data_IF_587861588581
#
_entry.id   IF_587861588581
#
_cell.length_a   1.000
_cell.length_b   1.000
_cell.length_c   1.000
_cell.angle_alpha   90.00
_cell.angle_beta   90.00
_cell.angle_gamma   90.00
#
_symmetry.space_group_name_H-M   'P 1'
#
loop_
_entity.id
_entity.type
_entity.pdbx_description
1 polymer ?
#
# COMPACT_ATOMS: atom_id res chain seq x y z
N UNK A 1 -12.00 -12.02 19.39
CA UNK A 1 -10.97 -13.25 19.02
C UNK A 1 -12.38 -14.45 18.47
N UNK A 2 -12.31 -14.46 17.37
CA UNK A 2 -12.96 -15.48 16.84
C UNK A 2 -12.37 -16.94 16.97
N UNK A 3 -13.49 -17.86 17.55
CA UNK A 3 -12.89 -19.24 17.68
C UNK A 3 -12.30 -20.31 16.57
N UNK A 4 -12.00 -21.46 16.65
CA UNK A 4 -11.38 -21.89 15.65
C UNK A 4 -12.51 -22.53 15.01
N UNK A 5 -13.03 -22.83 13.60
CA UNK A 5 -14.31 -23.30 13.30
C UNK A 5 -15.28 -22.31 13.34
N UNK A 6 -15.32 -21.26 13.78
CA UNK A 6 -16.42 -19.77 13.77
C UNK A 6 -16.62 -19.78 12.63
N UNK A 7 -18.15 -18.74 12.00
CA UNK A 7 -18.26 -18.19 11.07
C UNK A 7 -18.57 -16.97 11.02
N UNK A 8 -17.82 -16.39 9.78
CA UNK A 8 -17.83 -14.81 9.68
C UNK A 8 -18.63 -14.34 8.47
N UNK A 9 -19.40 -13.40 8.88
CA UNK A 9 -20.14 -12.96 7.28
C UNK A 9 -19.20 -12.08 6.73
N UNK A 10 -18.57 -11.87 5.40
CA UNK A 10 -17.92 -10.82 4.74
C UNK A 10 -18.90 -10.87 3.52
N UNK A 11 -19.07 -9.35 3.14
CA UNK A 11 -19.64 -8.63 2.00
C UNK A 11 -18.25 -8.60 1.01
N UNK A 12 -18.17 -9.15 0.23
CA UNK A 12 -17.30 -9.53 -0.75
C UNK A 12 -17.68 -9.55 -2.60
N UNK A 13 -17.51 -8.84 -3.54
CA UNK A 13 -16.15 -8.15 -3.90
C UNK A 13 -16.53 -6.57 -3.48
N UNK A 14 -15.45 -6.10 -2.88
CA UNK A 14 -15.63 -4.64 -2.81
C UNK A 14 -14.52 -3.79 -3.63
N UNK A 15 -14.99 -2.66 -4.02
CA UNK A 15 -14.00 -1.69 -4.62
C UNK A 15 -12.97 -2.04 -5.56
N UNK A 16 -12.16 -1.54 -5.94
CA UNK A 16 -10.65 -1.89 -7.35
C UNK A 16 -9.54 -2.00 -6.33
N UNK A 17 -8.95 -2.99 -6.44
CA UNK A 17 -7.35 -3.16 -5.97
C UNK A 17 -6.18 -2.83 -6.87
N UNK A 18 -4.96 -3.01 -6.48
CA UNK A 18 -4.02 -2.32 -7.45
C UNK A 18 -4.36 -3.41 -8.40
N UNK A 19 -3.92 -2.33 -9.66
CA UNK A 19 -3.47 -2.86 -11.02
C UNK A 19 -2.27 -2.30 -11.27
N UNK A 20 -1.52 -3.41 -12.04
CA UNK A 20 -0.44 -3.26 -12.69
C UNK A 20 -0.18 -3.62 -14.05
N UNK A 21 0.27 -2.70 -15.28
CA UNK A 21 0.45 -2.77 -16.63
C UNK A 21 1.07 -4.20 -16.83
N UNK A 22 1.24 -4.20 -18.13
CA UNK A 22 1.75 -5.30 -18.43
C UNK A 22 3.35 -5.19 -18.77
N UNK A 23 3.40 -3.88 -19.41
CA UNK A 23 4.36 -2.85 -19.42
C UNK A 23 5.52 -2.46 -18.76
N UNK A 24 4.59 -2.25 -16.89
CA UNK A 24 5.26 -1.95 -16.43
C UNK A 24 6.07 -3.04 -15.28
N UNK A 25 7.63 -3.37 -15.14
CA UNK A 25 8.24 -4.41 -14.93
C UNK A 25 8.95 -4.33 -13.46
N UNK A 26 8.98 -3.33 -13.13
CA UNK A 26 9.68 -3.00 -11.78
C UNK A 26 8.45 -2.38 -11.16
N UNK A 27 8.19 -2.63 -9.96
CA UNK A 27 7.63 -2.44 -9.17
C UNK A 27 7.64 -2.50 -7.29
N UNK A 28 7.36 -0.95 -6.82
CA UNK A 28 8.04 -0.88 -5.79
C UNK A 28 7.17 -0.53 -4.68
N UNK A 29 7.36 -1.52 -3.34
CA UNK A 29 5.65 -1.79 -2.59
C UNK A 29 5.95 -0.72 -1.51
N UNK A 30 5.39 -0.32 -0.67
CA UNK A 30 5.69 0.78 -0.01
C UNK A 30 4.40 0.52 1.29
N UNK A 31 5.10 -0.46 2.63
CA UNK A 31 3.75 -0.05 3.47
C UNK A 31 4.34 0.06 5.16
N UNK A 32 3.17 0.24 5.39
CA UNK A 32 3.35 0.59 6.29
C UNK A 32 2.58 0.10 7.82
N UNK A 33 2.79 -0.48 8.56
CA UNK A 33 1.95 -1.63 9.33
C UNK A 33 0.98 -2.43 8.72
N UNK A 34 -0.40 -2.53 9.48
CA UNK A 34 -1.37 -3.37 8.65
C UNK A 34 -1.19 -3.58 7.36
N UNK A 35 -0.90 -2.07 6.43
CA UNK A 35 -1.11 -1.79 4.97
C UNK A 35 0.63 -2.96 4.41
N UNK A 36 0.81 -4.09 5.30
CA UNK A 36 1.44 -4.71 4.44
C UNK A 36 0.72 -6.34 3.94
N UNK A 37 -0.64 -6.14 4.78
CA UNK A 37 -1.54 -7.25 4.00
C UNK A 37 -1.83 -6.94 2.70
N UNK A 38 -2.28 -5.61 1.91
CA UNK A 38 -2.54 -5.84 0.58
C UNK A 38 -1.56 -5.74 -0.73
N UNK A 39 0.01 -5.79 0.36
CA UNK A 39 1.57 -6.03 -0.30
C UNK A 39 1.64 -7.18 -0.74
N UNK A 40 1.37 -8.14 0.38
CA UNK A 40 1.09 -9.58 -0.05
C UNK A 40 0.43 -10.06 -1.46
N UNK A 41 -1.13 -9.57 -1.12
CA UNK A 41 -1.30 -9.55 -2.45
C UNK A 41 -1.06 -9.40 -3.76
N UNK A 42 -0.41 -8.10 -3.70
CA UNK A 42 0.21 -8.07 -4.97
C UNK A 42 1.64 -8.66 -5.36
N UNK A 43 2.04 -9.50 -4.14
CA UNK A 43 3.46 -9.81 -4.54
C UNK A 43 2.85 -11.53 -4.96
N UNK A 44 1.73 -12.35 -4.55
CA UNK A 44 1.15 -13.24 -4.46
C UNK A 44 0.62 -13.42 -6.22
N UNK A 45 0.42 -12.15 -6.92
CA UNK A 45 -0.60 -12.28 -7.56
C UNK A 45 0.49 -11.92 -9.49
N UNK A 46 1.68 -11.13 -9.10
CA UNK A 46 2.47 -10.51 -10.23
C UNK A 46 3.73 -10.68 -10.24
N UNK A 47 4.35 -11.77 -9.04
CA UNK A 47 5.45 -12.62 -9.19
C UNK A 47 5.62 -13.74 -9.88
N UNK A 48 3.56 -14.37 -10.10
CA UNK A 48 3.84 -15.20 -11.22
C UNK A 48 4.05 -14.95 -12.38
N UNK A 49 3.63 -13.56 -12.88
CA UNK A 49 3.86 -12.99 -13.80
C UNK A 49 5.18 -12.37 -14.30
N UNK A 50 6.21 -12.66 -13.52
CA UNK A 50 7.57 -12.58 -14.12
C UNK A 50 7.61 -10.96 -13.76
N UNK A 51 7.42 -10.09 -12.89
CA UNK A 51 7.41 -9.18 -12.31
C UNK A 51 8.32 -8.93 -11.26
N UNK A 52 9.29 -7.83 -11.86
CA UNK A 52 10.63 -7.76 -10.51
C UNK A 52 9.64 -6.74 -9.14
N UNK A 53 10.00 -7.48 -7.84
CA UNK A 53 8.98 -6.65 -6.45
C UNK A 53 10.15 -6.28 -5.96
N UNK A 54 10.47 -4.51 -5.58
CA UNK A 54 11.40 -4.24 -4.84
C UNK A 54 10.09 -3.68 -3.25
N UNK A 55 10.30 -4.05 -2.26
CA UNK A 55 9.63 -4.62 -0.67
C UNK A 55 9.65 -3.48 0.15
N UNK A 56 9.77 -2.29 0.59
CA UNK A 56 9.94 -1.49 1.53
C UNK A 56 8.92 -1.22 2.75
N UNK A 57 9.25 -2.17 4.07
CA UNK A 57 7.99 -2.28 5.05
C UNK A 57 8.47 -1.53 5.99
N UNK A 58 7.85 -0.75 6.30
CA UNK A 58 8.05 0.57 8.22
C UNK A 58 7.00 -0.19 9.30
N UNK A 59 7.59 -0.53 10.51
CA UNK A 59 6.76 -0.82 11.16
C UNK A 59 7.39 0.04 12.77
N UNK A 60 6.57 0.33 13.92
CA UNK A 60 7.11 1.21 15.14
C UNK A 60 8.06 0.75 15.51
N UNK A 61 8.62 -0.45 15.56
CA UNK A 61 9.20 -1.25 16.84
C UNK A 61 9.20 -2.94 16.11
N UNK A 62 10.19 -3.48 17.04
CA UNK A 62 10.11 -5.29 16.47
C UNK A 62 9.09 -5.88 17.03
N UNK A 63 7.91 -5.03 18.12
CA UNK A 63 6.89 -5.93 18.45
C UNK A 63 5.97 -5.94 17.42
N UNK A 64 5.87 -4.99 16.43
CA UNK A 64 5.04 -4.70 15.54
C UNK A 64 5.05 -5.26 14.00
N UNK A 65 6.20 -6.08 14.01
CA UNK A 65 6.65 -6.74 12.97
C UNK A 65 6.00 -7.93 12.81
N UNK A 66 5.10 -8.39 11.48
CA UNK A 66 4.44 -9.31 11.50
C UNK A 66 4.26 -10.07 9.99
N UNK A 67 4.28 -11.01 9.92
CA UNK A 67 3.39 -11.79 8.39
C UNK A 67 5.05 -11.56 7.53
N UNK A 68 6.35 -11.56 7.42
CA UNK A 68 7.34 -10.80 6.81
C UNK A 68 7.17 -12.47 5.74
N UNK A 69 7.21 -13.37 5.91
CA UNK A 69 7.15 -14.84 5.29
C UNK A 69 6.47 -14.51 4.23
N UNK A 70 4.77 -13.40 3.97
CA UNK A 70 4.68 -13.57 3.02
C UNK A 70 4.86 -12.81 1.86
N UNK A 71 6.59 -11.72 2.28
CA UNK A 71 7.14 -10.93 1.62
C UNK A 71 8.25 -11.62 0.80
N UNK A 72 8.88 -13.11 1.06
CA UNK A 72 9.74 -13.67 0.71
C UNK A 72 10.22 -13.69 -0.84
N UNK A 73 9.31 -13.14 -1.47
CA UNK A 73 8.83 -13.64 -3.28
C UNK A 73 9.58 -12.49 -3.71
N UNK A 74 9.62 -10.95 -2.37
CA UNK A 74 10.06 -10.24 -3.03
C UNK A 74 11.10 -10.23 -3.78
N UNK A 75 11.69 -9.33 -5.25
CA UNK A 75 12.92 -9.13 -5.37
C UNK A 75 14.31 -9.00 -4.44
N UNK A 76 13.68 -8.21 -3.76
CA UNK A 76 14.37 -7.31 -2.75
C UNK A 76 13.64 -7.18 -1.51
N UNK A 77 13.96 -7.36 -0.27
CA UNK A 77 12.83 -7.14 0.93
C UNK A 77 14.04 -6.26 1.91
N UNK A 78 13.46 -4.75 2.21
CA UNK A 78 13.67 -3.90 3.06
C UNK A 78 12.72 -4.04 4.41
N UNK A 79 13.14 -4.49 5.27
CA UNK A 79 12.08 -3.81 6.73
C UNK A 79 13.12 -3.06 7.78
N UNK A 80 12.44 -1.70 8.07
CA UNK A 80 12.74 -0.70 8.72
C UNK A 80 11.59 -0.41 9.61
N UNK A 81 12.36 0.04 11.03
CA UNK A 81 11.47 0.51 12.25
C UNK A 81 11.73 1.64 12.64
N UNK A 82 10.82 2.46 13.00
CA UNK A 82 10.82 3.93 13.14
C UNK A 82 11.78 4.12 14.85
N UNK A 83 11.96 3.06 15.82
CA UNK A 83 12.51 3.25 16.73
C UNK A 83 14.19 2.52 16.57
N UNK A 84 14.70 1.63 14.96
CA UNK A 84 15.59 0.98 15.06
C UNK A 84 15.62 0.15 15.53
N UNK A 85 14.87 -0.90 16.60
CA UNK A 85 14.60 -2.51 17.22
C UNK A 85 15.04 -3.72 16.32
N UNK A 86 14.24 -2.75 14.94
CA UNK A 86 14.26 -3.98 13.89
C UNK A 86 14.92 -3.43 12.54
N UNK A 87 15.46 -3.84 11.53
CA UNK A 87 16.15 -3.39 10.48
C UNK A 87 17.18 -1.93 11.03
N UNK A 88 17.12 -0.77 10.15
CA UNK A 88 17.48 0.09 10.23
C UNK A 88 16.40 1.30 10.80
N UNK A 89 17.15 2.32 11.92
CA UNK A 89 15.93 3.50 12.25
C UNK A 89 15.54 3.97 11.38
N UNK A 90 14.52 4.45 10.80
CA UNK A 90 13.55 4.86 9.53
C UNK A 90 12.69 4.40 9.08
N UNK A 91 12.05 4.86 8.55
CA UNK A 91 10.45 4.70 7.91
C UNK A 91 10.65 4.61 6.68
N UNK A 92 9.66 3.76 6.13
CA UNK A 92 9.29 2.68 5.12
C UNK A 92 9.42 4.08 3.80
N UNK A 93 9.27 5.10 4.25
CA UNK A 93 9.38 6.01 2.60
C UNK A 93 10.87 6.59 2.39
N UNK A 94 11.77 6.57 3.77
CA UNK A 94 12.88 6.90 3.85
C UNK A 94 13.68 6.11 3.15
N UNK A 95 13.42 4.90 3.18
CA UNK A 95 13.96 3.21 2.79
C UNK A 95 13.30 3.87 1.22
N UNK A 96 12.52 3.31 0.77
CA UNK A 96 12.30 3.73 -0.71
C UNK A 96 12.84 4.93 -1.33
N UNK A 97 12.86 5.73 -0.73
CA UNK A 97 13.38 7.02 -1.59
C UNK A 97 15.17 7.15 -1.35
N UNK A 98 15.79 6.80 -0.30
CA UNK A 98 16.94 6.24 -0.66
C UNK A 98 17.42 5.33 -1.88
N UNK A 99 16.34 4.75 -1.87
CA UNK A 99 16.76 3.06 -3.20
C UNK A 99 16.17 3.32 -4.55
N UNK A 100 15.02 4.50 -4.44
CA UNK A 100 14.33 4.91 -5.94
C UNK A 100 15.43 5.34 -7.01
N UNK A 101 16.66 5.79 -7.07
CA UNK A 101 17.33 5.77 -8.21
C UNK A 101 18.12 4.69 -8.71
N UNK A 102 18.39 3.79 -7.66
CA UNK A 102 18.95 2.16 -7.43
C UNK A 102 18.16 1.23 -8.92
N UNK A 103 16.82 1.20 -8.00
CA UNK A 103 15.43 0.65 -8.47
C UNK A 103 15.28 0.87 -9.51
N UNK A 104 14.77 2.01 -9.71
CA UNK A 104 14.03 3.05 -10.61
C UNK A 104 12.71 1.91 -11.72
N UNK A 105 11.17 2.31 -10.26
CA UNK A 105 10.42 1.27 -10.64
C UNK A 105 9.81 1.87 -11.41
N UNK A 106 8.86 1.13 -12.74
CA UNK A 106 8.11 2.06 -13.11
C UNK A 106 6.62 2.23 -12.37
N UNK A 107 6.46 1.24 -11.38
CA UNK A 107 4.78 1.54 -10.60
C UNK A 107 5.46 1.82 -9.03
N UNK A 108 4.96 2.74 -8.19
CA UNK A 108 5.09 2.62 -6.91
C UNK A 108 3.47 2.06 -6.28
N UNK A 109 3.16 0.83 -5.31
CA UNK A 109 2.08 1.18 -4.62
C UNK A 109 2.38 1.35 -3.31
N UNK A 110 1.65 1.65 -2.86
CA UNK A 110 1.27 2.04 -1.07
C UNK A 110 0.00 1.64 -0.89
N UNK A 111 0.47 1.21 0.65
CA UNK A 111 -0.81 0.97 1.64
C UNK A 111 0.03 1.41 3.34
N UNK A 112 -0.87 2.02 4.13
CA UNK A 112 -0.38 2.30 5.33
C UNK A 112 -0.83 3.55 6.09
N UNK A 113 -0.88 3.76 6.87
CA UNK A 113 -0.70 5.55 7.78
C UNK A 113 -0.63 7.02 6.73
N UNK A 114 -2.27 7.09 7.01
CA UNK A 114 -1.89 8.80 6.54
C UNK A 114 -0.81 9.48 6.46
N UNK A 115 -0.12 9.49 7.72
CA UNK A 115 1.32 10.30 7.39
C UNK A 115 2.52 9.81 6.52
N UNK A 116 2.09 8.45 6.22
CA UNK A 116 3.02 7.74 5.68
C UNK A 116 2.92 8.11 4.24
N UNK A 117 1.73 8.12 3.67
CA UNK A 117 0.86 8.29 2.51
C UNK A 117 1.29 9.64 2.32
N UNK A 118 1.41 10.87 2.76
CA UNK A 118 1.46 11.69 2.66
C UNK A 118 3.31 12.28 2.70
N UNK A 119 3.88 11.95 2.97
CA UNK A 119 5.45 11.87 2.88
C UNK A 119 5.84 11.24 1.60
N UNK A 120 5.21 10.06 1.57
CA UNK A 120 5.39 9.18 0.05
C UNK A 120 4.55 9.96 -1.32
N UNK A 121 3.86 11.24 -0.64
CA UNK A 121 3.09 11.89 -1.90
C UNK A 121 4.23 13.25 -1.97
N UNK A 122 5.06 13.54 -1.29
CA UNK A 122 6.00 14.56 -1.59
C UNK A 122 7.20 13.84 -2.11
N UNK A 123 7.65 12.72 -1.71
CA UNK A 123 8.68 12.03 -2.23
C UNK A 123 7.90 11.73 -4.01
N UNK A 124 6.86 11.29 -4.11
CA UNK A 124 6.93 11.10 -5.36
C UNK A 124 6.27 12.68 -6.29
N UNK A 125 6.77 14.18 -5.91
CA UNK A 125 6.53 14.90 -6.52
C UNK A 125 7.61 15.17 -7.88
N UNK A 126 7.09 14.92 -8.80
CA UNK A 126 8.17 15.41 -10.04
C UNK A 126 8.71 14.10 -10.43
N UNK A 127 8.62 13.40 -10.01
CA UNK A 127 9.31 11.77 -10.41
C UNK A 127 8.84 11.49 -11.49
N UNK A 128 7.58 11.84 -12.20
CA UNK A 128 6.94 11.28 -13.52
C UNK A 128 6.41 9.81 -13.56
N UNK A 129 6.34 8.86 -12.21
CA UNK A 129 6.43 7.83 -11.60
C UNK A 129 5.04 7.39 -11.43
N UNK A 130 4.31 6.47 -11.86
CA UNK A 130 2.78 6.26 -11.56
C UNK A 130 3.03 5.56 -10.17
N UNK A 131 2.13 6.45 -8.90
CA UNK A 131 1.91 6.17 -7.70
C UNK A 131 0.44 5.71 -7.04
N UNK A 132 0.10 4.66 -6.97
CA UNK A 132 -1.18 3.79 -6.66
C UNK A 132 -1.17 3.95 -5.10
N UNK A 133 -2.20 4.35 -3.91
CA UNK A 133 -2.02 4.28 -2.86
C UNK A 133 -3.78 3.90 -2.43
N UNK A 134 -3.81 2.68 -1.43
CA UNK A 134 -4.85 2.43 -1.08
C UNK A 134 -5.16 3.08 0.27
N UNK A 135 -6.47 3.41 -0.12
CA UNK A 135 -7.01 4.65 1.25
C UNK A 135 -7.69 3.62 2.70
N UNK A 136 -8.18 3.68 4.01
CA UNK A 136 -8.48 3.03 4.66
C UNK A 136 -9.76 4.04 5.46
N UNK A 137 -10.94 3.77 5.16
CA UNK A 137 -12.22 4.65 5.93
C UNK A 137 -13.13 3.89 6.62
N UNK A 138 -13.51 4.64 7.17
CA UNK A 138 -14.86 3.85 8.07
C UNK A 138 -15.70 3.14 6.94
N UNK A 139 -16.33 2.09 6.89
CA UNK A 139 -17.01 1.64 6.16
C UNK A 139 -18.60 1.52 6.53
N UNK A 140 -19.47 2.10 6.12
CA UNK A 140 -20.99 1.95 6.65
C UNK A 140 -21.93 0.83 5.67
N UNK A 141 -21.98 1.16 4.71
CA UNK A 141 -22.32 0.00 3.63
C UNK A 141 -21.55 -1.02 2.59
N UNK A 142 -20.44 -0.81 2.63
CA UNK A 142 -19.57 -1.46 1.71
C UNK A 142 -19.96 -0.80 -0.02
N UNK A 143 -21.04 -0.86 -0.29
CA UNK A 143 -21.88 -0.73 -1.69
C UNK A 143 -21.85 0.58 -2.47
N UNK A 144 -21.23 1.70 -1.49
CA UNK A 144 -21.30 3.02 -2.31
C UNK A 144 -22.50 3.89 -2.11
N UNK A 145 -23.21 3.53 -1.66
CA UNK A 145 -24.58 4.16 -0.83
C UNK A 145 -25.04 5.37 0.12
N UNK A 146 -23.86 4.91 1.33
CA UNK A 146 -24.44 5.74 2.43
C UNK A 146 -23.48 6.77 2.72
N UNK A 147 -22.75 7.03 1.89
CA UNK A 147 -21.47 8.10 1.57
C UNK A 147 -20.62 8.42 2.89
N UNK A 148 -20.74 7.41 3.88
CA UNK A 148 -19.52 7.28 4.94
C UNK A 148 -18.38 7.37 4.69
N UNK A 149 -17.75 6.18 3.97
CA UNK A 149 -16.62 6.35 3.48
C UNK A 149 -15.66 7.53 2.17
N UNK A 150 -16.52 8.23 2.01
CA UNK A 150 -15.82 9.42 1.21
C UNK A 150 -14.35 10.24 1.63
N UNK A 151 -13.82 9.94 0.39
CA UNK A 151 -12.43 10.77 0.97
C UNK A 151 -12.62 12.04 -0.53
N UNK A 152 -11.69 12.75 -0.48
CA UNK A 152 -11.83 14.67 -0.75
C UNK A 152 -10.79 14.38 -2.19
N UNK A 153 -10.86 14.52 -3.38
CA UNK A 153 -10.29 14.09 -4.38
C UNK A 153 -9.50 15.74 -4.95
N UNK A 154 -8.52 16.11 -5.60
CA UNK A 154 -7.62 17.24 -6.04
C UNK A 154 -8.39 18.56 -6.66
N UNK A 155 -9.27 17.75 -7.65
CA UNK A 155 -9.86 18.52 -8.33
C UNK A 155 -11.47 18.71 -7.93
N UNK A 156 -11.40 18.83 -6.87
CA UNK A 156 -12.96 18.97 -5.92
C UNK A 156 -13.76 18.25 -5.62
N UNK A 157 -13.67 17.10 -6.48
CA UNK A 157 -14.36 15.83 -6.62
C UNK A 157 -15.21 14.98 -5.34
N UNK A 158 -15.85 14.39 -4.94
CA UNK A 158 -15.60 13.19 -3.72
C UNK A 158 -15.34 11.83 -4.69
N UNK A 159 -14.72 10.75 -4.01
CA UNK A 159 -14.96 9.70 -4.41
C UNK A 159 -15.29 8.54 -2.88
N UNK A 160 -15.88 7.40 -3.41
CA UNK A 160 -16.55 6.08 -1.72
C UNK A 160 -14.83 5.26 -1.81
N UNK A 161 -14.56 5.18 -0.85
CA UNK A 161 -12.96 4.26 -0.97
C UNK A 161 -13.70 2.93 -0.85
N UNK A 162 -15.18 2.76 -0.19
CA UNK A 162 -15.12 1.51 -0.97
C UNK A 162 -15.83 1.09 -2.13
N UNK A 163 -16.47 1.64 -3.02
CA UNK A 163 -16.85 1.81 -4.14
C UNK A 163 -15.75 2.12 -5.06
N UNK A 164 -15.76 3.21 -5.10
CA UNK A 164 -14.95 3.78 -6.10
C UNK A 164 -12.71 3.86 -6.50
N UNK A 165 -12.77 3.59 -4.82
CA UNK A 165 -11.22 3.31 -4.77
C UNK A 165 -11.08 1.55 -3.77
N UNK A 166 -10.57 1.01 -3.14
CA UNK A 166 -9.74 1.85 -2.38
C UNK A 166 -8.35 2.40 -2.77
N UNK A 167 -8.02 1.78 -4.09
CA UNK A 167 -7.12 2.18 -4.55
C UNK A 167 -6.92 4.05 -5.48
N UNK A 168 -6.42 4.53 -5.53
CA UNK A 168 -6.29 5.68 -6.15
C UNK A 168 -4.78 5.81 -6.77
N UNK A 169 -5.10 6.87 -7.45
CA UNK A 169 -3.83 7.86 -8.18
C UNK A 169 -3.33 8.70 -7.03
N UNK A 170 -2.03 8.54 -6.45
CA UNK A 170 -1.66 9.41 -4.99
C UNK A 170 -1.75 11.18 -5.41
N UNK A 171 -1.76 11.31 -6.39
CA UNK A 171 -1.82 13.23 -7.00
C UNK A 171 -3.32 12.99 -6.94
N UNK A 172 -4.23 12.11 -6.90
CA UNK A 172 -5.83 12.74 -7.16
C UNK A 172 -6.30 12.68 -6.33
N UNK A 173 -5.85 11.89 -5.08
CA UNK A 173 -6.36 12.58 -3.25
C UNK A 173 -5.79 13.76 -2.63
N UNK A 174 -6.59 13.57 -1.88
CA UNK A 174 -6.30 14.82 -0.65
C UNK A 174 -5.91 13.85 0.65
N UNK A 175 -4.60 13.57 1.00
CA UNK A 175 -4.12 12.84 2.25
C UNK A 175 -4.35 13.43 3.26
#
# INVERSE_FOLDING_TARGET
>A
RLPVGGKVSVLLPLGNGFFVREEEKKIALVGGGVGIFPMISVLREYVPKGKEIYSYIGFRNKNAVCCLDGLEKSTALTVVTDDGSYGKKMNAVQAFATDMDRVKPDVVLSCGPVPMLRALKEVMQGTGIPCYVSLEERMGCGIGACLVCVCNKTDGAHARVCKDGPVFNIEEVIL
#
